data_IF_009697171837
#
_entry.id   IF_009697171837
#
_cell.length_a   1.000
_cell.length_b   1.000
_cell.length_c   1.000
_cell.angle_alpha   90.00
_cell.angle_beta   90.00
_cell.angle_gamma   90.00
#
_symmetry.space_group_name_H-M   'P 1'
#
loop_
_entity.id
_entity.type
_entity.pdbx_description
1 polymer ?
#
# COMPACT_ATOMS: atom_id res chain seq x y z
N UNK A 1 -25.55 6.72 -8.30
CA UNK A 1 -23.95 6.51 -8.59
C UNK A 1 -23.32 4.95 -8.36
N UNK A 2 -22.76 4.19 -8.57
CA UNK A 2 -22.14 3.25 -7.97
C UNK A 2 -20.96 3.60 -7.58
N UNK A 3 -20.05 3.00 -6.86
CA UNK A 3 -18.73 3.53 -5.98
C UNK A 3 -18.10 2.13 -6.85
N UNK A 4 -17.13 2.86 -7.41
CA UNK A 4 -16.02 2.22 -8.25
C UNK A 4 -15.24 0.92 -7.30
N UNK A 5 -15.34 -0.36 -7.60
CA UNK A 5 -14.98 -1.64 -6.37
C UNK A 5 -13.65 -1.78 -6.68
N UNK A 6 -12.67 -2.51 -5.70
CA UNK A 6 -11.26 -2.94 -6.17
C UNK A 6 -11.75 -3.74 -7.53
N UNK A 7 -12.40 -4.36 -7.71
CA UNK A 7 -12.15 -5.50 -9.26
C UNK A 7 -12.26 -4.31 -10.00
N UNK A 8 -13.11 -3.32 -10.47
CA UNK A 8 -13.30 -2.30 -11.29
C UNK A 8 -11.72 -1.46 -11.71
N UNK A 9 -11.00 -0.88 -10.12
CA UNK A 9 -10.06 -0.52 -10.03
C UNK A 9 -8.65 -1.16 -10.99
N UNK A 10 -8.63 -2.85 -10.57
CA UNK A 10 -8.19 -3.58 -11.14
C UNK A 10 -8.20 -3.66 -12.40
N UNK A 11 -9.52 -3.56 -12.89
CA UNK A 11 -9.43 -3.79 -14.24
C UNK A 11 -8.97 -2.76 -14.98
N UNK A 12 -9.31 -1.50 -14.71
CA UNK A 12 -8.56 -0.25 -15.27
C UNK A 12 -7.32 -0.06 -15.14
N UNK A 13 -6.63 -0.31 -14.14
CA UNK A 13 -5.05 -0.26 -14.26
C UNK A 13 -4.46 -1.45 -15.05
N UNK A 14 -5.01 -2.92 -14.99
CA UNK A 14 -4.48 -3.69 -16.20
C UNK A 14 -4.73 -3.18 -17.25
N UNK A 15 -5.65 -2.62 -17.85
CA UNK A 15 -6.08 -1.87 -19.48
C UNK A 15 -4.91 -1.20 -19.62
N UNK A 16 -4.72 0.17 -19.00
CA UNK A 16 -3.97 1.18 -18.68
C UNK A 16 -2.82 0.31 -19.05
N UNK A 17 -2.17 -0.89 -17.91
CA UNK A 17 -0.67 -1.16 -18.49
C UNK A 17 -0.85 -2.21 -19.76
N UNK A 18 -1.63 -2.86 -19.98
CA UNK A 18 -1.62 -3.38 -21.81
C UNK A 18 -1.55 -2.44 -22.77
N UNK A 19 -2.35 -1.06 -22.98
CA UNK A 19 -2.37 -0.26 -23.73
C UNK A 19 -0.93 0.66 -23.57
N UNK A 20 -0.06 0.64 -22.87
CA UNK A 20 1.49 1.27 -22.52
C UNK A 20 2.46 0.13 -23.18
N UNK A 21 2.91 0.81 -24.20
CA UNK A 21 4.00 0.04 -24.61
C UNK A 21 5.19 -0.75 -23.78
N UNK A 22 6.12 -1.61 -24.40
CA UNK A 22 7.21 -2.05 -23.54
C UNK A 22 7.86 -0.88 -22.73
N UNK A 23 7.85 -0.73 -21.77
CA UNK A 23 9.01 0.87 -20.90
C UNK A 23 9.14 -0.17 -19.78
N UNK A 24 9.98 0.73 -19.35
CA UNK A 24 9.86 1.47 -17.71
C UNK A 24 8.51 1.92 -16.96
N UNK A 25 8.14 1.38 -16.15
CA UNK A 25 6.82 1.85 -15.74
C UNK A 25 7.31 2.51 -14.17
N UNK A 26 7.03 3.96 -14.00
CA UNK A 26 7.31 4.67 -12.41
C UNK A 26 5.79 4.72 -12.04
N UNK A 27 5.78 4.40 -10.58
CA UNK A 27 4.35 4.81 -9.88
C UNK A 27 4.47 6.04 -9.50
N UNK A 28 2.93 7.01 -10.19
CA UNK A 28 2.80 8.03 -9.80
C UNK A 28 2.26 8.27 -8.47
N UNK A 29 2.93 8.57 -7.08
CA UNK A 29 2.74 9.28 -5.93
C UNK A 29 3.23 10.48 -5.53
N UNK A 30 2.46 10.53 -4.35
CA UNK A 30 2.87 12.06 -3.75
C UNK A 30 3.85 11.39 -2.60
N UNK A 31 4.18 10.34 -2.08
CA UNK A 31 5.16 10.03 -1.13
C UNK A 31 6.16 9.61 -1.52
N UNK A 32 7.81 10.22 -1.09
CA UNK A 32 8.90 10.70 -1.21
C UNK A 32 9.64 9.28 -0.80
N UNK A 33 10.30 8.71 -1.56
CA UNK A 33 11.71 7.53 -0.85
C UNK A 33 12.24 8.75 -0.79
N UNK A 34 13.20 9.26 0.52
CA UNK A 34 14.05 10.06 1.13
C UNK A 34 15.52 9.45 0.39
N UNK A 35 15.56 7.87 0.50
CA UNK A 35 16.86 7.64 0.35
C UNK A 35 16.95 7.03 -1.41
N UNK A 36 16.28 7.07 -2.14
CA UNK A 36 16.81 6.80 -3.08
C UNK A 36 16.87 7.23 -4.88
N UNK A 37 17.83 6.82 -5.25
CA UNK A 37 17.83 7.70 -6.28
C UNK A 37 17.57 7.59 -7.17
N UNK A 38 16.80 8.87 -7.91
CA UNK A 38 15.73 8.67 -9.14
C UNK A 38 16.55 9.40 -10.34
N UNK A 39 17.11 8.01 -10.82
CA UNK A 39 17.46 7.84 -12.30
C UNK A 39 16.76 8.93 -13.47
N UNK A 40 17.73 9.69 -14.02
CA UNK A 40 17.48 10.71 -14.67
C UNK A 40 16.86 9.93 -16.20
N UNK A 41 15.44 10.27 -16.97
CA UNK A 41 15.10 9.24 -17.95
C UNK A 41 13.99 9.53 -18.26
N UNK A 42 12.94 9.33 -19.63
CA UNK A 42 11.80 9.13 -19.37
C UNK A 42 11.03 8.25 -19.01
N UNK A 43 10.03 8.11 -18.08
CA UNK A 43 9.60 6.77 -17.60
C UNK A 43 8.13 7.06 -17.79
N UNK A 44 7.50 6.24 -17.71
CA UNK A 44 5.89 6.10 -18.17
C UNK A 44 5.49 5.89 -16.47
N UNK A 45 4.49 7.10 -16.37
CA UNK A 45 4.09 7.10 -15.14
C UNK A 45 2.54 6.30 -14.91
N UNK A 46 2.61 5.31 -13.84
CA UNK A 46 1.45 4.97 -13.84
C UNK A 46 0.47 5.34 -12.15
N UNK A 47 -0.47 5.94 -12.55
CA UNK A 47 -1.23 6.51 -11.48
C UNK A 47 -2.07 5.33 -10.64
N UNK A 48 -1.45 5.35 -9.32
CA UNK A 48 -1.92 3.82 -8.42
C UNK A 48 -3.06 4.94 -7.29
N UNK A 49 -2.99 6.00 -7.45
CA UNK A 49 -3.36 7.07 -6.16
C UNK A 49 -5.21 6.52 -5.61
N UNK A 50 -5.66 5.73 -6.37
CA UNK A 50 -6.86 5.09 -6.07
C UNK A 50 -7.28 3.58 -5.19
N UNK A 51 -5.73 3.56 -5.32
CA UNK A 51 -5.88 1.82 -4.37
C UNK A 51 -4.95 2.50 -2.95
N UNK A 52 -6.04 3.10 -2.31
CA UNK A 52 -6.30 3.16 -1.02
C UNK A 52 -7.25 2.95 0.02
N UNK A 53 -7.70 2.26 -0.30
CA UNK A 53 -8.98 1.86 0.49
C UNK A 53 -8.32 0.35 1.85
N UNK A 54 -8.85 0.27 2.30
CA UNK A 54 -8.93 -0.80 3.45
C UNK A 54 -10.29 -1.29 2.79
N UNK A 55 -10.61 -2.79 2.32
CA UNK A 55 -11.49 -3.58 1.88
C UNK A 55 -12.45 -4.20 3.06
N UNK A 56 -11.18 -4.90 3.85
CA UNK A 56 -12.40 -5.92 4.95
C UNK A 56 -11.23 -6.26 6.46
N UNK A 57 -11.96 -5.94 7.18
CA UNK A 57 -11.34 -6.33 8.90
C UNK A 57 -11.98 -7.16 9.44
N UNK A 58 -11.33 -8.43 9.43
CA UNK A 58 -12.10 -9.52 9.65
C UNK A 58 -11.37 -9.59 11.17
N UNK A 59 -12.06 -9.51 12.23
CA UNK A 59 -11.56 -9.69 13.57
C UNK A 59 -11.87 -10.86 14.36
N UNK A 60 -12.82 -12.13 13.93
CA UNK A 60 -12.12 -13.58 14.10
C UNK A 60 -10.58 -13.69 13.73
N UNK A 61 -10.47 -13.81 12.63
CA UNK A 61 -9.27 -13.87 12.00
C UNK A 61 -7.80 -12.66 12.41
N UNK A 62 -8.63 -12.35 12.97
CA UNK A 62 -7.12 -10.49 13.03
C UNK A 62 -6.85 -10.11 11.81
N UNK A 63 -6.80 -10.35 10.63
CA UNK A 63 -6.90 -9.87 9.52
C UNK A 63 -7.28 -8.62 8.84
N UNK A 64 -6.78 -8.10 7.94
CA UNK A 64 -7.61 -7.15 7.40
C UNK A 64 -6.46 -7.13 5.71
N UNK A 65 -7.86 -6.91 4.87
CA UNK A 65 -7.82 -6.74 3.39
C UNK A 65 -7.49 -5.07 3.12
N UNK A 66 -6.51 -4.95 2.50
CA UNK A 66 -5.68 -3.50 2.41
C UNK A 66 -5.03 -3.26 0.93
N UNK A 67 -5.34 -2.21 0.42
CA UNK A 67 -4.69 -2.14 -0.96
C UNK A 67 -3.65 -1.34 -0.65
N UNK A 68 -2.44 -1.57 -1.48
CA UNK A 68 -1.18 -1.02 -1.23
C UNK A 68 -0.92 0.74 -0.82
N UNK A 69 -1.72 1.33 -1.46
CA UNK A 69 -1.56 2.39 -1.43
C UNK A 69 -2.01 3.28 -0.01
N UNK A 70 -2.82 2.68 0.79
CA UNK A 70 -3.12 2.74 1.99
C UNK A 70 -2.31 3.25 2.84
N UNK A 71 -2.63 4.40 3.61
CA UNK A 71 -1.55 4.76 4.46
C UNK A 71 -1.71 3.79 6.08
N UNK A 72 -0.80 4.37 6.66
CA UNK A 72 -0.65 3.37 7.76
C UNK A 72 -1.88 4.27 9.06
N UNK A 73 -1.90 5.45 8.92
CA UNK A 73 -2.78 6.40 9.74
C UNK A 73 -4.19 5.83 9.14
N UNK A 74 -4.60 5.71 7.55
CA UNK A 74 -6.02 4.96 7.63
C UNK A 74 -6.10 3.83 8.05
N UNK A 75 -5.15 2.57 8.05
CA UNK A 75 -5.10 1.32 8.46
C UNK A 75 -5.27 1.00 10.03
N UNK A 76 -4.59 2.22 10.62
CA UNK A 76 -4.65 2.14 12.13
C UNK A 76 -6.27 2.24 12.49
N UNK A 77 -7.07 3.52 11.72
CA UNK A 77 -7.83 3.99 11.75
C UNK A 77 -8.90 3.06 12.22
N UNK A 78 -8.95 2.17 10.74
CA UNK A 78 -9.82 1.48 10.31
C UNK A 78 -10.07 -0.04 11.21
N UNK A 79 -8.51 -0.32 12.01
CA UNK A 79 -8.40 -1.50 12.49
C UNK A 79 -8.67 -1.53 13.95
N UNK A 80 -8.45 0.19 14.78
CA UNK A 80 -8.69 0.21 15.73
C UNK A 80 -10.66 0.35 15.91
N UNK A 81 -11.53 0.99 15.19
CA UNK A 81 -12.64 0.77 14.98
C UNK A 81 -13.08 -1.01 15.36
N UNK A 82 -12.43 -1.62 15.59
CA UNK A 82 -12.23 -2.85 15.67
C UNK A 82 -11.78 -3.70 16.93
N UNK A 83 -11.10 -2.82 17.74
CA UNK A 83 -10.12 -2.80 18.91
C UNK A 83 -8.91 -3.83 18.05
N UNK A 84 -8.07 -3.44 16.91
CA UNK A 84 -7.23 -4.35 16.68
C UNK A 84 -6.34 -3.35 16.15
N UNK A 85 -5.05 -3.97 15.88
CA UNK A 85 -4.09 -2.84 15.14
C UNK A 85 -2.90 -3.90 14.73
N UNK A 86 -2.68 -2.72 13.77
CA UNK A 86 -1.43 -3.95 13.04
C UNK A 86 -0.06 -3.89 13.82
N UNK A 87 0.26 -5.38 13.27
CA UNK A 87 1.46 -6.20 14.50
C UNK A 87 2.78 -4.61 14.29
N UNK A 88 3.12 -4.84 12.80
CA UNK A 88 4.04 -3.38 13.09
C UNK A 88 3.60 -2.12 12.17
N UNK A 89 4.04 -1.10 13.14
CA UNK A 89 3.60 -0.15 12.44
C UNK A 89 4.67 1.37 12.42
N UNK A 90 4.65 1.61 11.36
CA UNK A 90 6.11 2.33 11.22
C UNK A 90 5.68 3.63 12.12
N UNK A 91 6.54 4.72 12.29
CA UNK A 91 6.79 5.54 13.27
C UNK A 91 6.05 6.85 12.11
N UNK A 92 6.19 7.37 10.82
CA UNK A 92 5.25 7.87 10.27
C UNK A 92 4.26 7.87 9.17
N UNK A 93 3.41 8.11 10.14
CA UNK A 93 1.95 7.64 9.66
C UNK A 93 1.71 7.52 7.76
N UNK A 94 1.62 8.43 7.26
CA UNK A 94 2.17 9.10 5.84
C UNK A 94 2.81 7.49 4.59
N UNK A 95 3.36 6.50 5.55
CA UNK A 95 3.66 5.38 4.94
C UNK A 95 2.65 4.49 4.48
N UNK A 96 2.74 4.16 3.01
CA UNK A 96 1.96 3.22 2.46
C UNK A 96 1.88 1.86 3.11
N UNK A 97 1.44 0.82 3.07
CA UNK A 97 1.02 -0.67 3.49
C UNK A 97 2.59 -0.94 2.26
N UNK A 98 2.35 -0.84 0.98
CA UNK A 98 3.13 -1.10 -0.38
C UNK A 98 4.36 -0.76 -0.48
N UNK A 99 4.43 0.31 0.26
CA UNK A 99 5.87 1.49 0.57
C UNK A 99 6.40 0.21 1.73
N UNK A 100 6.11 -0.21 2.70
CA UNK A 100 6.44 -0.50 4.21
C UNK A 100 6.96 -2.05 3.56
N UNK A 101 5.97 -2.79 2.85
CA UNK A 101 6.10 -4.14 2.04
C UNK A 101 7.44 -4.60 1.72
N UNK A 102 7.49 -3.30 0.05
CA UNK A 102 8.39 -3.24 -0.54
C UNK A 102 10.11 -2.72 0.26
N UNK A 103 9.53 -1.83 1.21
CA UNK A 103 10.87 -1.01 1.66
C UNK A 103 11.22 -1.82 2.55
N UNK A 104 10.51 -3.14 3.33
CA UNK A 104 11.13 -4.23 4.30
C UNK A 104 11.45 -3.05 5.34
N UNK A 105 10.33 -2.71 5.77
CA UNK A 105 10.03 -1.80 6.62
C UNK A 105 10.18 -2.52 8.41
N UNK A 106 11.07 -1.50 9.25
CA UNK A 106 11.45 -2.20 10.73
C UNK A 106 11.13 -1.56 11.96
N UNK A 107 10.57 -1.85 12.94
CA UNK A 107 9.97 -1.30 13.68
C UNK A 107 10.26 -1.64 15.04
N UNK A 108 9.72 -0.89 16.10
CA UNK A 108 10.26 -0.99 17.38
C UNK A 108 9.43 -2.78 17.78
N UNK A 109 8.46 -2.96 17.34
CA UNK A 109 7.75 -4.30 18.15
C UNK A 109 8.33 -5.29 16.46
N UNK A 110 9.20 -5.27 15.93
CA UNK A 110 9.96 -6.28 14.95
C UNK A 110 10.61 -7.16 15.47
N UNK A 111 10.99 -6.98 16.83
CA UNK A 111 12.19 -8.02 17.92
C UNK A 111 11.01 -8.89 17.78
N UNK A 112 9.61 -8.81 18.02
CA UNK A 112 8.52 -9.75 18.17
C UNK A 112 7.83 -9.94 16.98
N UNK A 113 7.48 -9.18 15.99
CA UNK A 113 6.35 -10.00 15.11
C UNK A 113 6.88 -9.98 13.48
N UNK A 114 8.63 -9.86 13.85
CA UNK A 114 8.74 -9.57 12.23
C UNK A 114 9.24 -8.31 11.64
N UNK A 115 9.69 -8.19 10.23
CA UNK A 115 9.21 -6.88 9.56
C UNK A 115 7.85 -6.68 8.96
N UNK A 116 7.67 -5.55 8.46
CA UNK A 116 6.37 -5.50 7.74
C UNK A 116 6.06 -6.75 6.62
N UNK A 117 7.13 -6.89 5.56
CA UNK A 117 6.26 -7.79 4.77
C UNK A 117 6.27 -9.43 5.47
N UNK A 118 6.54 -9.89 6.47
CA UNK A 118 6.46 -11.07 7.10
C UNK A 118 5.21 -11.30 8.04
N UNK A 119 4.66 -9.89 8.44
CA UNK A 119 3.00 -9.67 8.36
C UNK A 119 1.48 -10.27 7.78
N UNK A 120 2.43 -9.95 6.30
CA UNK A 120 1.36 -9.89 4.91
C UNK A 120 1.45 -11.22 4.43
N UNK A 121 0.35 -11.55 3.80
CA UNK A 121 0.22 -13.02 2.94
C UNK A 121 -0.50 -12.37 1.72
#
# INVERSE_FOLDING_TARGET
MAVETHQDRRNRLAMELRQRGSGPVRLAKSTSNLFRDRGSGPRQMLDVSDFHHVLNVDSTKRTVEVEGMTTYAELVDATLAHGLMPAVVPELKSITIGGAVSGVGIESSSFRHGLVHETVS
#
